data_IF_620711279753
#
_entry.id   IF_620711279753
#
_cell.length_a   1.000
_cell.length_b   1.000
_cell.length_c   1.000
_cell.angle_alpha   90.00
_cell.angle_beta   90.00
_cell.angle_gamma   90.00
#
_symmetry.space_group_name_H-M   'P 1'
#
loop_
_entity.id
_entity.type
_entity.pdbx_description
1 polymer ?
#
# COMPACT_ATOMS: atom_id res chain seq x y z
N UNK A 1 15.50 0.23 13.05
CA UNK A 1 14.54 -0.15 12.91
C UNK A 1 14.47 -1.24 12.02
N UNK A 2 13.94 -2.63 11.66
CA UNK A 2 14.08 -3.05 10.77
C UNK A 2 12.68 -2.75 10.26
N UNK A 3 13.09 -1.90 9.00
CA UNK A 3 11.15 -1.94 8.28
C UNK A 3 10.69 -2.78 7.71
N UNK A 4 11.32 -4.46 7.54
CA UNK A 4 10.76 -5.32 7.45
C UNK A 4 10.78 -6.42 8.81
N UNK A 5 8.61 -5.70 9.17
CA UNK A 5 8.70 -6.01 10.37
C UNK A 5 7.79 -7.54 9.18
N UNK A 6 8.20 -8.94 10.13
CA UNK A 6 8.31 -10.14 9.78
C UNK A 6 6.89 -10.29 10.29
N UNK A 7 6.10 -11.05 8.59
CA UNK A 7 4.61 -11.84 9.13
C UNK A 7 5.40 -12.96 9.16
N UNK A 8 4.36 -13.85 10.21
CA UNK A 8 4.85 -14.98 10.62
C UNK A 8 3.55 -15.66 10.20
N UNK A 9 3.56 -16.26 8.56
CA UNK A 9 2.95 -16.58 8.45
C UNK A 9 2.28 -17.98 8.77
N UNK A 10 0.55 -17.65 9.25
CA UNK A 10 0.19 -18.68 9.79
C UNK A 10 -0.44 -19.79 8.96
N UNK A 11 -1.45 -19.12 7.67
CA UNK A 11 -2.21 -19.57 7.22
C UNK A 11 -2.01 -19.30 5.80
N UNK A 12 -1.76 -20.22 4.82
CA UNK A 12 -1.17 -19.79 3.23
C UNK A 12 -2.64 -20.06 2.41
N UNK A 13 -2.97 -19.16 1.95
CA UNK A 13 -4.10 -18.59 1.23
C UNK A 13 -4.04 -18.95 -0.17
N UNK A 14 -2.89 -18.80 -0.74
CA UNK A 14 -2.73 -19.11 -2.32
C UNK A 14 -1.13 -18.85 -2.17
N UNK A 15 -0.43 -20.39 -2.78
CA UNK A 15 1.12 -20.61 -2.89
C UNK A 15 1.42 -20.73 -4.27
N UNK A 16 2.51 -20.32 -4.68
CA UNK A 16 3.42 -20.10 -5.89
C UNK A 16 2.56 -19.37 -7.28
N UNK A 17 1.67 -18.52 -6.61
CA UNK A 17 1.15 -17.63 -8.13
C UNK A 17 2.27 -16.50 -8.62
N UNK A 18 2.86 -17.73 -9.66
CA UNK A 18 3.79 -17.28 -10.21
C UNK A 18 3.54 -15.94 -11.57
N UNK A 19 4.47 -14.96 -11.61
CA UNK A 19 4.62 -13.89 -11.86
C UNK A 19 5.14 -13.74 -13.48
N UNK A 20 4.87 -13.02 -14.65
CA UNK A 20 5.46 -13.36 -16.10
C UNK A 20 6.99 -13.11 -16.06
N UNK A 21 7.55 -12.48 -15.58
CA UNK A 21 9.13 -12.36 -15.15
C UNK A 21 9.60 -13.86 -14.26
N UNK A 22 9.19 -14.85 -13.86
CA UNK A 22 9.04 -16.01 -13.24
C UNK A 22 9.41 -16.16 -11.69
N UNK A 23 9.25 -14.74 -11.42
CA UNK A 23 8.87 -14.87 -9.74
C UNK A 23 7.75 -15.48 -9.39
N UNK A 24 7.98 -16.04 -7.93
CA UNK A 24 6.74 -16.41 -7.93
C UNK A 24 6.00 -16.38 -5.84
N UNK A 25 5.08 -15.76 -5.88
CA UNK A 25 4.65 -15.25 -4.46
C UNK A 25 3.61 -16.28 -4.05
N UNK A 26 3.88 -15.81 -2.67
CA UNK A 26 2.83 -16.43 -1.60
C UNK A 26 1.85 -15.81 -1.10
N UNK A 27 -0.07 -15.69 -1.17
CA UNK A 27 -0.15 -14.77 -0.12
C UNK A 27 -0.68 -15.63 1.27
N UNK A 28 -0.38 -15.00 2.32
CA UNK A 28 -0.83 -15.56 3.51
C UNK A 28 -0.99 -14.61 4.37
N UNK A 29 -2.02 -14.99 5.64
CA UNK A 29 -2.56 -14.75 6.55
C UNK A 29 -1.20 -14.80 7.75
N UNK A 30 -1.48 -14.11 8.83
CA UNK A 30 -0.36 -14.16 9.92
C UNK A 30 -0.86 -13.09 11.15
N UNK A 31 0.16 -13.29 11.86
CA UNK A 31 -0.50 -12.29 13.13
C UNK A 31 0.51 -11.44 13.72
N UNK A 32 0.29 -10.06 13.26
CA UNK A 32 1.18 -8.99 14.18
C UNK A 32 0.66 -8.42 15.54
N UNK A 33 1.83 -8.36 16.72
CA UNK A 33 2.13 -7.81 17.74
C UNK A 33 2.43 -6.56 17.88
N UNK A 34 1.62 -5.48 17.94
CA UNK A 34 1.70 -3.75 18.30
C UNK A 34 1.15 -3.40 19.16
N UNK A 35 1.35 -2.42 20.02
CA UNK A 35 0.79 -1.51 20.67
C UNK A 35 0.26 -2.34 21.87
N UNK A 36 0.77 -3.34 22.57
CA UNK A 36 0.07 -4.42 22.98
C UNK A 36 -1.03 -5.01 22.43
N UNK A 37 -1.66 -5.41 21.12
CA UNK A 37 -2.58 -6.18 20.68
C UNK A 37 -2.08 -6.74 19.39
N UNK A 38 -2.76 -7.83 19.59
CA UNK A 38 -2.84 -8.92 18.14
C UNK A 38 -3.45 -8.23 17.27
N UNK A 39 -2.75 -7.74 15.90
CA UNK A 39 -3.46 -7.65 14.50
C UNK A 39 -3.25 -8.77 13.80
N UNK A 40 -4.36 -8.67 13.01
CA UNK A 40 -4.04 -9.81 11.95
C UNK A 40 -4.19 -9.32 10.23
N UNK A 41 -2.91 -9.99 9.81
CA UNK A 41 -2.67 -9.36 8.56
C UNK A 41 -2.40 -9.75 7.74
N UNK A 42 -2.70 -9.87 6.54
CA UNK A 42 -2.48 -10.96 4.99
C UNK A 42 -1.54 -10.01 4.46
N UNK A 43 -0.38 -10.52 4.00
CA UNK A 43 0.73 -10.44 3.32
C UNK A 43 1.27 -11.23 2.13
N UNK A 44 1.83 -10.79 0.63
CA UNK A 44 2.44 -10.85 -0.48
C UNK A 44 3.81 -11.35 0.09
N UNK A 45 4.27 -12.82 0.22
CA UNK A 45 5.41 -13.33 0.47
C UNK A 45 5.92 -14.04 -1.12
N UNK A 46 7.53 -13.27 -1.39
CA UNK A 46 8.42 -14.31 -1.89
C UNK A 46 9.39 -14.92 -1.58
N UNK A 47 9.21 -16.02 -1.32
CA UNK A 47 10.45 -16.86 -0.13
C UNK A 47 10.17 -16.05 1.29
N UNK A 48 10.98 -15.28 2.12
CA UNK A 48 10.96 -14.80 2.83
C UNK A 48 10.54 -13.39 3.15
N UNK A 49 10.50 -13.08 2.55
CA UNK A 49 10.52 -11.46 1.79
C UNK A 49 9.11 -11.25 2.03
N UNK A 50 8.49 -9.84 3.26
CA UNK A 50 6.88 -9.37 2.89
C UNK A 50 7.17 -8.49 2.04
N UNK A 51 6.37 -8.98 0.59
CA UNK A 51 6.46 -7.61 -0.77
C UNK A 51 5.70 -6.38 0.10
N UNK A 52 3.99 -7.04 0.88
CA UNK A 52 2.96 -5.99 1.05
C UNK A 52 2.16 -6.57 2.08
N UNK A 53 1.53 -5.66 2.68
CA UNK A 53 0.62 -6.05 3.54
C UNK A 53 -0.62 -5.00 3.76
N UNK A 54 -1.81 -5.89 4.65
CA UNK A 54 -2.88 -5.18 4.70
C UNK A 54 -3.22 -5.92 6.16
N UNK A 55 -4.16 -4.92 7.17
CA UNK A 55 -4.46 -5.48 8.49
C UNK A 55 -5.45 -6.27 7.72
N UNK A 56 -6.21 -7.16 8.39
CA UNK A 56 -7.61 -7.86 8.31
C UNK A 56 -8.34 -7.26 9.55
N UNK A 57 -9.91 -7.18 9.14
CA UNK A 57 -10.63 -6.59 9.90
C UNK A 57 -11.03 -7.94 10.64
N UNK A 58 -11.21 -7.62 12.42
CA UNK A 58 -11.58 -8.40 13.28
C UNK A 58 -13.16 -8.93 12.75
N UNK A 59 -13.68 -10.04 12.81
CA UNK A 59 -15.60 -10.38 12.18
C UNK A 59 -16.13 -9.90 13.60
N UNK A 60 -17.50 -9.37 13.70
CA UNK A 60 -18.41 -9.07 14.62
C UNK A 60 -18.32 -10.63 15.34
N UNK A 61 -18.96 -10.50 16.69
CA UNK A 61 -18.88 -11.59 17.68
C UNK A 61 -20.40 -12.24 16.79
N UNK A 62 -20.46 -13.77 16.44
CA UNK A 62 -21.37 -13.91 15.98
C UNK A 62 -22.38 -14.27 16.68
N UNK A 63 -23.60 -14.32 16.72
CA UNK A 63 -25.20 -14.67 17.47
C UNK A 63 -24.88 -15.91 18.37
N UNK A 64 -23.96 -16.72 17.09
CA UNK A 64 -24.30 -18.47 17.26
C UNK A 64 -22.86 -18.48 17.78
N UNK A 65 -22.22 -19.85 18.27
CA UNK A 65 -20.78 -20.38 18.11
C UNK A 65 -20.91 -21.00 17.26
N UNK A 66 -19.96 -20.19 16.46
CA UNK A 66 -19.76 -20.27 15.01
C UNK A 66 -18.09 -20.31 15.06
N UNK A 67 -17.41 -21.47 14.70
CA UNK A 67 -15.91 -22.03 14.39
C UNK A 67 -15.64 -21.59 13.50
N UNK A 68 -16.18 -21.23 11.96
CA UNK A 68 -15.43 -20.32 10.93
C UNK A 68 -15.37 -19.00 11.22
N UNK A 69 -15.68 -19.03 12.62
CA UNK A 69 -15.25 -16.74 12.85
C UNK A 69 -13.71 -17.19 12.48
N UNK A 70 -12.88 -17.98 13.16
CA UNK A 70 -11.19 -18.02 12.89
C UNK A 70 -11.23 -18.25 11.77
N UNK A 71 -11.58 -18.76 10.46
CA UNK A 71 -11.21 -18.87 9.27
C UNK A 71 -10.85 -17.27 8.76
N UNK A 72 -9.55 -17.42 8.58
CA UNK A 72 -9.37 -15.53 8.06
C UNK A 72 -9.26 -15.02 6.64
N UNK A 73 -9.44 -16.75 5.53
CA UNK A 73 -10.09 -16.77 4.41
C UNK A 73 -10.94 -15.93 3.97
N UNK A 74 -12.01 -15.92 4.89
CA UNK A 74 -13.46 -14.96 4.91
C UNK A 74 -13.17 -13.68 5.70
N UNK A 75 -12.39 -13.05 6.08
CA UNK A 75 -12.11 -11.90 6.76
C UNK A 75 -11.87 -10.57 5.79
N UNK A 76 -12.19 -9.48 5.75
CA UNK A 76 -11.99 -8.29 4.94
C UNK A 76 -10.84 -7.94 5.38
N UNK A 77 -10.49 -7.38 4.23
CA UNK A 77 -9.56 -6.27 4.41
C UNK A 77 -10.01 -5.57 5.09
N UNK A 78 -9.17 -4.70 6.06
CA UNK A 78 -9.42 -3.59 7.17
C UNK A 78 -8.76 -2.48 5.90
N UNK A 79 -9.83 -1.43 5.33
CA UNK A 79 -9.88 -0.46 4.31
C UNK A 79 -9.36 0.66 5.06
N UNK A 80 -9.52 0.95 6.70
CA UNK A 80 -9.50 2.36 7.11
C UNK A 80 -8.26 2.54 7.91
N UNK A 81 -7.45 1.41 8.12
CA UNK A 81 -6.15 1.32 8.33
C UNK A 81 -4.82 1.42 8.51
N UNK A 82 -4.20 2.06 8.09
CA UNK A 82 -2.49 1.92 7.96
C UNK A 82 -1.66 1.46 8.95
N UNK A 83 -1.19 0.51 7.99
CA UNK A 83 0.01 -0.09 8.73
C UNK A 83 1.32 0.75 8.87
N UNK A 84 1.25 1.38 10.45
CA UNK A 84 2.69 2.47 10.24
C UNK A 84 3.98 2.09 10.16
N UNK A 85 4.36 0.96 10.17
CA UNK A 85 5.61 -0.20 10.30
C UNK A 85 6.11 -0.27 8.84
N UNK A 86 4.88 -0.25 7.70
CA UNK A 86 5.01 -0.44 6.36
C UNK A 86 5.00 0.69 5.62
N UNK A 87 6.41 0.32 4.55
CA UNK A 87 6.64 1.40 3.24
C UNK A 87 4.90 2.03 2.61
N UNK A 88 4.04 1.22 3.01
CA UNK A 88 2.88 2.10 1.63
C UNK A 88 1.93 2.93 2.72
N UNK A 89 2.69 3.23 4.42
CA UNK A 89 2.32 4.19 4.70
C UNK A 89 2.92 5.48 4.37
N UNK A 90 4.55 5.31 4.96
CA UNK A 90 5.27 6.74 4.30
C UNK A 90 5.32 6.94 2.44
N UNK A 91 4.85 5.90 1.82
CA UNK A 91 4.39 6.55 0.36
C UNK A 91 3.26 7.06 0.49
N UNK A 92 1.84 6.89 1.10
CA UNK A 92 0.77 8.28 1.48
C UNK A 92 1.17 9.04 1.84
N UNK A 93 1.92 9.12 2.96
CA UNK A 93 2.30 10.64 3.56
C UNK A 93 3.08 11.45 2.70
N UNK A 94 3.67 10.77 2.30
CA UNK A 94 4.61 11.89 1.00
C UNK A 94 4.26 12.47 0.75
N UNK A 95 2.54 12.33 -0.11
CA UNK A 95 1.80 12.78 -0.93
C UNK A 95 1.31 13.99 -0.41
N UNK A 96 0.99 14.10 0.82
CA UNK A 96 0.28 15.40 1.69
C UNK A 96 1.46 15.93 2.04
N UNK A 97 2.91 15.59 2.32
CA UNK A 97 4.14 16.15 3.34
C UNK A 97 4.55 16.71 2.58
N UNK A 98 4.71 16.41 1.16
CA UNK A 98 5.35 17.26 0.17
C UNK A 98 4.13 18.47 -0.72
N UNK A 99 3.25 18.66 0.11
CA UNK A 99 2.16 19.36 -0.51
C UNK A 99 1.77 19.26 -1.77
N UNK A 100 1.78 18.33 -2.38
CA UNK A 100 1.19 18.04 -3.39
C UNK A 100 -0.25 17.59 -3.59
N UNK A 101 -0.41 17.47 -2.52
CA UNK A 101 -2.26 16.95 -2.08
C UNK A 101 -2.33 17.71 -0.59
N UNK A 102 -3.74 18.26 -0.69
CA UNK A 102 -3.77 19.07 0.62
C UNK A 102 -4.36 18.06 1.33
N UNK A 103 -3.98 17.72 3.09
CA UNK A 103 -4.33 17.22 3.85
C UNK A 103 -5.96 17.10 4.24
N UNK A 104 -6.82 16.57 3.51
CA UNK A 104 -7.97 16.73 3.45
C UNK A 104 -8.57 15.05 3.37
N UNK A 105 -9.65 14.63 4.38
CA UNK A 105 -10.27 13.95 3.23
C UNK A 105 -11.64 13.88 2.31
N UNK A 106 -11.75 14.95 2.08
CA UNK A 106 -12.57 15.51 1.03
C UNK A 106 -11.53 16.26 -0.08
N UNK A 107 -10.34 15.89 -0.21
CA UNK A 107 -9.48 16.42 -1.53
C UNK A 107 -9.81 16.01 -2.56
N UNK A 108 -9.85 16.82 -3.37
CA UNK A 108 -9.91 16.12 -4.99
C UNK A 108 -8.89 16.02 -5.41
N UNK A 109 -8.32 15.05 -6.05
CA UNK A 109 -7.03 14.83 -6.23
C UNK A 109 -6.82 13.64 -7.75
N UNK A 110 -6.07 14.07 -8.76
CA UNK A 110 -5.38 12.73 -9.74
C UNK A 110 -4.23 11.95 -9.29
N UNK A 111 -4.19 10.82 -8.74
CA UNK A 111 -3.43 10.03 -8.65
C UNK A 111 -2.96 9.52 -9.43
N UNK A 112 -1.42 9.07 -9.67
CA UNK A 112 -0.63 8.18 -10.55
C UNK A 112 -0.16 7.21 -10.17
N UNK A 113 -0.44 5.86 -10.02
CA UNK A 113 0.00 5.23 -8.82
C UNK A 113 1.01 4.13 -10.10
N UNK A 114 2.00 4.04 -9.69
CA UNK A 114 2.76 3.36 -10.68
C UNK A 114 3.58 1.94 -9.46
N UNK A 115 3.08 1.07 -10.21
CA UNK A 115 3.12 -0.38 -9.19
C UNK A 115 1.89 -0.53 -8.73
N UNK A 116 1.30 -1.95 -8.92
CA UNK A 116 -0.02 -1.90 -7.73
C UNK A 116 0.73 -2.32 -6.53
N UNK A 117 1.79 -3.81 -6.92
CA UNK A 117 2.08 -4.66 -5.86
C UNK A 117 1.18 -5.19 -4.98
N UNK A 118 0.77 -5.01 -4.03
CA UNK A 118 -0.26 -6.24 -3.08
C UNK A 118 -1.53 -5.42 -3.47
N UNK A 119 -1.37 -3.61 -3.87
CA UNK A 119 -2.84 -3.32 -4.32
C UNK A 119 -3.33 -2.50 -2.93
N UNK A 120 -2.99 -2.58 -1.91
CA UNK A 120 -3.08 -2.05 -0.51
C UNK A 120 -3.47 -0.28 -0.66
N UNK A 121 -2.17 0.50 -0.99
CA UNK A 121 -2.81 1.85 -1.06
C UNK A 121 -3.63 2.23 -1.60
N UNK A 122 -4.08 1.52 -3.08
CA UNK A 122 -4.87 1.69 -3.90
C UNK A 122 -5.93 1.83 -3.03
N UNK A 123 -6.88 0.47 -2.76
CA UNK A 123 -7.75 0.01 -1.86
C UNK A 123 -7.81 1.20 -1.07
N UNK A 124 -6.73 1.34 0.15
CA UNK A 124 -6.86 2.56 0.46
C UNK A 124 -7.35 4.03 0.56
N UNK A 125 -6.65 4.54 -0.50
CA UNK A 125 -6.95 5.58 -1.33
C UNK A 125 -8.31 5.88 -1.82
N UNK A 126 -8.68 4.90 -2.47
CA UNK A 126 -10.05 4.61 -3.33
C UNK A 126 -11.19 4.78 -1.66
N UNK A 127 -11.00 4.08 -1.01
CA UNK A 127 -12.09 4.29 0.19
C UNK A 127 -11.82 4.98 1.20
N UNK A 128 -11.02 5.86 1.43
CA UNK A 128 -10.75 6.66 2.42
C UNK A 128 -10.93 8.14 2.16
N UNK A 129 -10.58 8.22 0.70
CA UNK A 129 -10.83 9.65 -0.21
C UNK A 129 -11.58 9.83 -1.63
N UNK A 130 -12.73 9.91 -1.03
CA UNK A 130 -13.90 9.72 -2.14
C UNK A 130 -13.55 10.41 -3.26
N UNK A 131 -13.03 11.66 -3.38
CA UNK A 131 -12.89 12.77 -4.36
C UNK A 131 -11.36 12.00 -4.99
N UNK A 132 -10.85 11.54 -4.79
CA UNK A 132 -9.61 11.30 -5.73
C UNK A 132 -9.86 10.22 -6.98
N UNK A 133 -9.42 10.41 -8.25
CA UNK A 133 -9.46 9.45 -9.09
C UNK A 133 -7.92 8.79 -9.23
N UNK A 134 -8.46 7.86 -9.19
CA UNK A 134 -6.40 6.57 -9.07
C UNK A 134 -6.54 6.71 -10.86
N UNK A 135 -5.28 6.24 -11.21
CA UNK A 135 -4.90 5.41 -12.51
C UNK A 135 -3.88 4.64 -11.38
N UNK A 136 -3.83 3.39 -11.54
CA UNK A 136 -3.15 2.16 -11.83
C UNK A 136 -2.17 1.99 -12.68
N UNK A 137 -1.07 1.75 -12.73
CA UNK A 137 -0.07 0.87 -13.87
C UNK A 137 0.39 0.17 -13.16
N UNK A 138 0.57 -1.31 -13.77
CA UNK A 138 1.23 -2.31 -13.27
C UNK A 138 1.85 -2.59 -14.50
N UNK A 139 2.81 -3.58 -14.96
CA UNK A 139 3.49 -4.65 -16.09
C UNK A 139 3.02 -5.60 -15.59
N UNK A 140 2.62 -6.17 -14.45
CA UNK A 140 1.90 -7.76 -14.23
C UNK A 140 0.49 -8.03 -14.27
N UNK A 141 -0.14 -8.22 -15.10
CA UNK A 141 -1.46 -8.66 -14.57
C UNK A 141 -2.38 -9.26 -13.76
N UNK A 142 -1.13 -10.34 -13.12
CA UNK A 142 -1.16 -11.52 -12.10
C UNK A 142 -1.19 -10.58 -10.94
N UNK A 143 -0.42 -9.28 -10.89
CA UNK A 143 -0.37 -8.37 -9.96
C UNK A 143 -2.23 -8.09 -9.72
N UNK A 144 -2.68 -7.71 -10.44
CA UNK A 144 -4.06 -6.95 -10.51
C UNK A 144 -5.11 -8.31 -9.87
N UNK A 145 -4.72 -9.48 -10.56
CA UNK A 145 -5.70 -10.58 -9.96
C UNK A 145 -5.61 -10.85 -8.72
N UNK A 146 -4.50 -10.41 -8.02
CA UNK A 146 -3.87 -10.87 -6.99
C UNK A 146 -4.73 -9.80 -5.65
N UNK A 147 -4.79 -8.64 -6.48
CA UNK A 147 -5.01 -7.14 -5.83
C UNK A 147 -6.47 -7.47 -5.50
N UNK A 148 -7.02 -7.58 -6.86
CA UNK A 148 -8.84 -7.82 -6.26
C UNK A 148 -9.37 -8.48 -5.37
N UNK A 149 -8.77 -10.27 -6.44
CA UNK A 149 -9.03 -11.48 -4.97
C UNK A 149 -8.29 -11.17 -3.51
N UNK A 150 -7.50 -10.23 -3.46
CA UNK A 150 -6.82 -10.87 -1.92
C UNK A 150 -7.14 -9.57 -0.93
N UNK A 151 -6.41 -8.54 -1.94
CA UNK A 151 -6.45 -7.33 -0.73
C UNK A 151 -8.02 -6.06 -1.32
N UNK A 152 -8.28 -6.62 -1.63
CA UNK A 152 -10.10 -5.98 -2.02
C UNK A 152 -10.13 -4.83 -2.63
N UNK A 153 -9.10 -4.96 -3.73
CA UNK A 153 -9.38 -3.52 -4.94
C UNK A 153 -10.66 -3.52 -5.68
N UNK A 154 -10.89 -2.53 -5.87
CA UNK A 154 -11.92 -2.20 -6.70
C UNK A 154 -11.72 -1.17 -7.88
N UNK A 155 -12.11 -1.77 -9.53
CA UNK A 155 -12.18 -1.04 -10.12
C UNK A 155 -13.70 -0.43 -10.55
N UNK A 156 -13.83 1.11 -10.41
CA UNK A 156 -14.75 1.75 -10.92
C UNK A 156 -14.20 3.36 -11.51
N UNK A 157 -15.24 4.16 -11.84
CA UNK A 157 -15.22 5.44 -12.42
C UNK A 157 -14.01 6.34 -12.04
N UNK A 158 -13.18 6.06 -10.83
CA UNK A 158 -12.39 6.72 -10.12
C UNK A 158 -11.08 5.92 -9.91
N UNK A 159 -11.38 4.82 -10.11
CA UNK A 159 -10.13 3.59 -9.78
C UNK A 159 -9.85 2.88 -11.22
N UNK A 160 -8.93 3.10 -11.60
CA UNK A 160 -8.90 2.44 -13.22
C UNK A 160 -7.39 1.66 -13.12
N UNK A 161 -7.25 0.48 -13.60
CA UNK A 161 -5.84 0.10 -13.88
C UNK A 161 -5.56 0.11 -15.47
N UNK A 162 -3.78 0.18 -15.51
CA UNK A 162 -3.56 0.24 -16.93
C UNK A 162 -2.40 -0.78 -17.20
N UNK A 163 -2.42 -1.71 -17.59
CA UNK A 163 -1.16 -3.17 -17.51
C UNK A 163 -0.57 -2.29 -19.16
N UNK A 164 0.46 -2.16 -18.46
CA UNK A 164 1.57 -1.62 -18.97
C UNK A 164 3.06 -1.27 -18.44
N UNK A 165 4.37 -1.06 -18.63
CA UNK A 165 5.46 -0.61 -18.40
C UNK A 165 5.11 0.79 -17.61
N UNK A 166 5.04 0.80 -16.59
CA UNK A 166 5.51 2.05 -16.20
C UNK A 166 6.20 3.25 -16.49
N UNK A 167 7.02 3.06 -17.14
CA UNK A 167 8.47 3.60 -18.09
C UNK A 167 7.39 4.46 -19.11
N UNK A 168 6.84 3.57 -19.94
CA UNK A 168 6.60 3.61 -21.39
C UNK A 168 5.45 4.69 -21.30
N UNK A 169 4.74 4.67 -19.78
CA UNK A 169 3.31 4.88 -19.17
C UNK A 169 3.39 6.72 -19.31
N UNK A 170 4.51 6.67 -18.05
CA UNK A 170 5.43 7.92 -17.68
C UNK A 170 5.52 8.85 -19.22
N UNK A 171 6.24 8.55 -20.07
CA UNK A 171 6.79 8.65 -21.09
C UNK A 171 5.76 8.93 -22.26
N UNK A 172 4.32 8.39 -21.76
CA UNK A 172 3.17 9.25 -23.09
C UNK A 172 1.88 9.59 -22.10
N UNK A 173 2.48 9.96 -20.35
CA UNK A 173 1.63 10.78 -19.74
C UNK A 173 1.76 11.74 -19.72
N UNK A 174 2.76 13.09 -20.02
CA UNK A 174 3.60 13.97 -19.53
C UNK A 174 2.76 15.42 -19.90
N UNK A 175 1.52 15.74 -18.57
CA UNK A 175 1.53 16.96 -18.29
C UNK A 175 0.76 17.27 -17.28
N UNK A 176 0.08 16.31 -16.55
CA UNK A 176 -0.45 16.67 -15.34
C UNK A 176 -1.09 15.42 -13.81
N UNK A 177 -0.88 15.54 -12.83
CA UNK A 177 -1.25 14.98 -11.32
C UNK A 177 -0.22 14.70 -10.60
N UNK A 178 -0.30 14.09 -9.38
CA UNK A 178 0.43 13.74 -8.45
C UNK A 178 0.49 12.59 -8.58
N UNK A 179 2.28 12.09 -8.74
CA UNK A 179 2.36 10.49 -8.80
C UNK A 179 2.54 9.96 -7.48
N UNK A 180 2.03 8.91 -6.98
CA UNK A 180 2.55 8.24 -5.95
C UNK A 180 3.62 7.12 -6.80
N UNK A 181 4.88 7.07 -6.29
CA UNK A 181 5.57 5.82 -7.08
C UNK A 181 5.84 4.83 -6.38
N UNK A 182 5.46 3.36 -6.34
CA UNK A 182 5.53 2.33 -5.96
C UNK A 182 6.72 1.82 -6.42
N UNK A 183 7.48 2.33 -6.53
CA UNK A 183 8.73 0.86 -6.62
C UNK A 183 9.43 -0.11 -5.90
N UNK A 184 8.93 -1.45 -5.94
CA UNK A 184 9.73 -2.26 -5.70
C UNK A 184 10.29 -3.35 -6.68
N UNK A 185 11.74 -3.18 -6.89
CA UNK A 185 12.22 -4.24 -7.28
C UNK A 185 13.06 -5.31 -6.61
N UNK A 186 12.17 -6.22 -7.06
CA UNK A 186 12.65 -7.69 -6.76
C UNK A 186 13.74 -8.38 -6.74
N UNK A 187 14.47 -7.52 -8.22
CA UNK A 187 15.82 -7.88 -8.56
C UNK A 187 17.09 -6.71 -7.73
N UNK A 188 17.18 -6.68 -6.74
CA UNK A 188 18.39 -5.55 -6.51
C UNK A 188 19.34 -5.02 -6.60
N UNK A 189 18.33 -4.34 -7.74
CA UNK A 189 19.21 -3.26 -8.43
C UNK A 189 17.73 -1.97 -8.46
N UNK A 190 18.01 -0.64 -7.54
CA UNK A 190 17.64 0.40 -7.65
C UNK A 190 18.11 0.63 -9.06
N UNK A 191 16.27 0.60 -9.92
CA UNK A 191 16.56 1.17 -11.28
C UNK A 191 16.79 2.69 -11.47
N UNK A 192 17.05 2.83 -12.56
CA UNK A 192 17.32 4.21 -13.08
C UNK A 192 16.84 5.00 -12.84
N UNK A 193 15.15 4.79 -13.36
CA UNK A 193 14.31 5.02 -13.12
C UNK A 193 13.90 5.64 -11.94
N UNK A 194 14.02 5.35 -10.98
CA UNK A 194 14.36 5.96 -9.49
C UNK A 194 14.74 7.53 -9.22
N UNK A 195 15.99 7.75 -10.07
CA UNK A 195 16.48 9.05 -10.42
C UNK A 195 15.68 9.52 -11.55
N UNK A 196 15.50 9.39 -12.00
CA UNK A 196 14.31 10.19 -13.38
C UNK A 196 12.93 10.49 -12.43
N UNK A 197 12.36 9.93 -10.88
CA UNK A 197 10.63 10.14 -10.85
C UNK A 197 11.11 11.06 -9.22
N UNK A 198 12.07 11.49 -8.72
CA UNK A 198 12.28 12.31 -7.53
C UNK A 198 11.80 13.81 -8.17
N UNK A 199 10.70 13.61 -8.13
CA UNK A 199 9.94 15.25 -8.34
C UNK A 199 9.77 15.88 -7.22
N UNK A 200 9.40 15.30 -6.36
CA UNK A 200 9.31 16.32 -4.53
C UNK A 200 10.69 16.84 -4.07
N UNK A 201 11.57 16.57 -4.67
CA UNK A 201 13.13 17.38 -4.08
C UNK A 201 13.24 18.51 -4.72
N UNK A 202 12.43 18.69 -5.54
CA UNK A 202 12.93 20.33 -6.73
C UNK A 202 12.32 21.65 -5.71
N UNK A 203 11.18 21.40 -5.18
CA UNK A 203 10.42 22.43 -4.10
C UNK A 203 10.55 21.79 -2.59
N UNK A 204 11.41 23.20 -2.07
CA UNK A 204 10.74 23.15 -0.34
C UNK A 204 9.49 23.17 0.14
N UNK A 205 9.84 22.06 1.02
CA UNK A 205 8.26 21.25 1.71
C UNK A 205 8.24 22.25 3.04
N UNK A 206 6.75 23.15 2.69
CA UNK A 206 6.13 23.69 3.50
C UNK A 206 6.59 23.06 5.14
N UNK A 207 7.14 24.53 6.13
CA UNK A 207 7.03 24.32 7.57
C UNK A 207 5.36 23.72 7.47
N UNK A 208 6.00 22.83 9.12
CA UNK A 208 4.76 22.58 9.84
C UNK A 208 4.04 21.36 8.77
N UNK A 209 4.44 20.96 8.08
CA UNK A 209 3.38 19.68 7.35
C UNK A 209 3.52 18.20 7.33
N UNK A 210 4.58 18.11 8.54
CA UNK A 210 4.57 16.83 8.89
C UNK A 210 4.02 16.82 10.40
N UNK A 211 4.11 17.95 11.44
CA UNK A 211 3.44 17.70 12.81
C UNK A 211 1.85 17.75 11.92
N UNK A 212 0.97 18.59 10.75
CA UNK A 212 -0.19 18.70 10.82
C UNK A 212 -1.00 17.25 9.67
N UNK A 213 0.26 16.29 9.03
CA UNK A 213 -0.23 15.19 8.99
C UNK A 213 -0.18 14.00 9.79
N UNK A 214 1.08 14.11 10.84
CA UNK A 214 0.87 13.27 11.52
C UNK A 214 -0.81 13.71 13.06
N UNK A 215 -1.29 14.40 13.25
CA UNK A 215 -2.43 15.01 13.75
C UNK A 215 -3.54 14.32 13.19
N UNK A 216 -3.20 14.99 11.68
CA UNK A 216 -4.51 14.25 10.73
C UNK A 216 -4.60 12.76 11.05
N UNK A 217 -3.66 11.99 10.58
CA UNK A 217 -3.39 10.48 10.36
C UNK A 217 -3.61 9.97 11.90
N UNK A 218 -3.56 10.75 12.95
CA UNK A 218 -3.43 10.49 14.08
C UNK A 218 -2.31 8.95 14.74
N UNK A 219 -1.19 9.18 14.37
CA UNK A 219 -0.26 8.49 14.65
C UNK A 219 -0.02 8.16 16.64
N UNK A 220 0.06 6.55 16.28
CA UNK A 220 0.56 6.60 17.82
C UNK A 220 1.84 6.50 17.92
N UNK A 221 2.26 7.34 19.82
CA UNK A 221 3.69 7.44 19.88
C UNK A 221 4.67 6.77 20.01
N UNK A 222 4.52 5.44 19.08
CA UNK A 222 5.95 5.04 18.88
C UNK A 222 6.25 4.87 17.76
N UNK A 223 5.16 5.58 16.70
CA UNK A 223 5.87 5.56 15.31
C UNK A 223 6.15 7.09 14.91
N UNK A 224 6.45 8.10 16.37
CA UNK A 224 7.35 9.25 15.35
C UNK A 224 8.45 9.07 15.52
N UNK A 225 8.81 8.81 14.47
CA UNK A 225 10.24 8.93 13.96
C UNK A 225 11.06 10.23 14.44
N UNK A 226 12.26 10.01 15.05
CA UNK A 226 13.42 11.54 14.84
C UNK A 226 13.88 11.23 13.63
N UNK A 227 13.77 12.64 13.10
CA UNK A 227 14.63 13.29 12.16
C UNK A 227 16.12 12.77 12.22
N UNK A 228 16.19 11.78 11.76
CA UNK A 228 17.99 11.34 11.92
C UNK A 228 18.08 10.30 10.41
N UNK A 229 17.77 11.42 8.99
CA UNK A 229 18.80 11.08 8.25
C UNK A 229 19.69 11.69 7.83
N UNK A 230 20.67 10.74 7.30
CA UNK A 230 22.26 11.83 7.40
C UNK A 230 22.18 12.46 5.89
#
# INVERSE_FOLDING_TARGET
MDLFVYLKASNIKEKSVCLNDGDCVDIADGVVYYNDRYNFARGILMGQLLISRAYLKLPKKPENYDYEIFDTSRWAINKTSLDFFSYTTTMIEEMFASGAVDISREVTAQVLSIGIGGGFINTYLHYNYPNMNITAVDVEPKTLEIAQKWFALELDQRHHVVIMDGIKFIEQAVNEGVVIMNVISLHGKIQESAKRVATCGQYPRPESLKEKYIEFAKYPPAAYYKDEFP
#
